data_IF_973386188545
#
_entry.id   IF_973386188545
#
_cell.length_a   1.000
_cell.length_b   1.000
_cell.length_c   1.000
_cell.angle_alpha   90.00
_cell.angle_beta   90.00
_cell.angle_gamma   90.00
#
_symmetry.space_group_name_H-M   'P 1'
#
loop_
_entity.id
_entity.type
_entity.pdbx_description
1 polymer ?
#
# COMPACT_ATOMS: atom_id res chain seq x y z
N UNK A 1 19.74 -22.50 8.32
CA UNK A 1 19.97 -23.61 8.43
C UNK A 1 18.77 -24.12 7.47
N UNK A 2 18.40 -25.01 6.75
CA UNK A 2 17.37 -25.10 6.07
C UNK A 2 17.14 -26.69 6.12
N UNK A 3 15.91 -26.69 6.56
CA UNK A 3 14.96 -28.10 6.18
C UNK A 3 14.61 -28.74 4.88
N UNK A 4 14.96 -30.00 4.37
CA UNK A 4 14.27 -30.66 3.68
C UNK A 4 13.53 -31.85 3.89
N UNK A 5 12.37 -32.22 3.16
CA UNK A 5 12.03 -33.22 3.58
C UNK A 5 11.39 -33.91 2.16
N UNK A 6 11.01 -35.69 2.39
CA UNK A 6 11.51 -36.23 1.38
C UNK A 6 9.98 -36.74 1.42
N UNK A 7 8.92 -36.79 0.69
CA UNK A 7 7.32 -37.64 0.69
C UNK A 7 7.60 -38.93 0.70
N UNK A 8 6.60 -39.32 1.82
CA UNK A 8 6.53 -40.78 1.26
C UNK A 8 7.68 -41.52 1.58
N UNK A 9 8.60 -41.14 2.55
CA UNK A 9 9.69 -41.94 3.12
C UNK A 9 9.53 -42.65 4.70
N UNK A 10 9.59 -44.11 4.24
CA UNK A 10 9.66 -44.89 5.29
C UNK A 10 10.93 -46.02 5.06
N UNK A 11 11.43 -46.26 6.02
CA UNK A 11 12.49 -47.38 5.67
C UNK A 11 12.52 -47.98 7.01
N UNK A 12 13.61 -48.69 7.63
CA UNK A 12 13.99 -49.76 8.30
C UNK A 12 15.33 -49.22 8.91
N UNK A 13 15.77 -49.23 9.84
CA UNK A 13 17.50 -49.26 10.54
C UNK A 13 17.89 -51.22 10.38
N UNK A 14 19.26 -50.79 8.84
CA UNK A 14 19.54 -52.17 9.20
C UNK A 14 20.39 -52.68 10.17
N UNK A 15 21.05 -51.77 10.78
CA UNK A 15 21.78 -52.51 11.69
C UNK A 15 21.52 -51.99 13.19
N UNK A 16 21.74 -51.83 14.64
CA UNK A 16 21.48 -51.65 15.55
C UNK A 16 21.94 -49.82 15.74
N UNK A 17 21.05 -49.18 16.27
CA UNK A 17 21.73 -47.86 16.46
C UNK A 17 22.00 -47.35 17.98
N UNK A 18 23.03 -47.66 18.39
CA UNK A 18 23.24 -46.74 19.87
C UNK A 18 22.90 -45.38 20.03
N UNK A 19 22.88 -44.69 21.64
CA UNK A 19 22.69 -43.72 21.80
C UNK A 19 23.75 -42.41 21.37
N UNK A 20 25.36 -42.87 21.61
CA UNK A 20 25.76 -42.04 21.03
C UNK A 20 26.45 -42.09 19.45
N UNK A 21 25.62 -42.89 18.67
CA UNK A 21 25.98 -43.25 17.29
C UNK A 21 25.84 -41.80 16.67
N UNK A 22 26.82 -41.69 15.34
CA UNK A 22 26.81 -40.22 14.48
C UNK A 22 26.22 -40.89 13.07
N UNK A 23 26.26 -42.00 12.90
CA UNK A 23 25.65 -42.42 11.57
C UNK A 23 24.32 -43.59 12.01
N UNK A 24 24.29 -43.17 11.01
CA UNK A 24 22.89 -45.00 11.00
C UNK A 24 23.05 -45.11 9.35
N UNK A 25 22.43 -46.99 10.08
CA UNK A 25 22.67 -47.84 8.65
C UNK A 25 20.94 -48.10 7.97
N UNK A 26 20.35 -47.63 6.82
CA UNK A 26 19.13 -47.79 6.47
C UNK A 26 19.08 -48.94 5.34
N UNK A 27 17.69 -49.93 5.47
CA UNK A 27 18.01 -50.72 4.46
C UNK A 27 18.15 -50.35 3.07
N UNK A 28 17.11 -49.23 2.71
CA UNK A 28 17.56 -48.35 1.29
C UNK A 28 16.73 -47.43 1.14
N UNK A 29 17.23 -46.90 -0.23
CA UNK A 29 16.45 -44.72 -0.14
C UNK A 29 17.40 -44.33 0.06
N UNK A 30 18.91 -44.27 0.52
CA UNK A 30 19.97 -43.55 1.04
C UNK A 30 20.35 -42.20 -0.23
N UNK A 31 19.75 -42.66 -1.69
CA UNK A 31 19.93 -41.92 -2.67
C UNK A 31 19.22 -40.49 -2.31
N UNK A 32 17.73 -40.50 -1.35
CA UNK A 32 16.89 -39.29 -1.68
C UNK A 32 17.91 -37.82 -0.61
N UNK A 33 18.85 -38.93 0.09
CA UNK A 33 19.42 -37.64 0.84
C UNK A 33 21.01 -36.92 0.21
N UNK A 34 21.08 -37.62 -1.06
CA UNK A 34 21.89 -37.01 -2.10
C UNK A 34 22.54 -35.64 -1.45
N UNK A 35 21.36 -34.52 -1.27
CA UNK A 35 22.01 -32.98 -1.22
C UNK A 35 22.25 -33.06 0.51
N UNK A 36 22.02 -33.62 1.35
CA UNK A 36 22.03 -33.55 2.52
C UNK A 36 23.62 -33.40 2.95
N UNK A 37 23.55 -31.81 3.80
CA UNK A 37 24.61 -31.26 4.04
C UNK A 37 24.57 -30.61 5.53
N UNK A 38 25.37 -29.89 6.23
CA UNK A 38 25.27 -29.03 7.90
C UNK A 38 24.03 -28.35 7.33
N UNK A 39 24.27 -27.50 6.30
CA UNK A 39 23.21 -26.17 5.98
C UNK A 39 21.68 -26.73 5.32
N UNK A 40 21.59 -27.97 4.35
CA UNK A 40 20.79 -28.74 3.82
C UNK A 40 20.51 -29.63 4.96
N UNK A 41 19.58 -30.04 5.87
CA UNK A 41 19.16 -30.99 6.77
C UNK A 41 18.25 -31.93 6.34
N UNK A 42 18.12 -32.97 6.85
CA UNK A 42 16.73 -33.89 6.82
C UNK A 42 16.20 -34.09 7.94
N UNK A 43 15.26 -33.90 8.73
CA UNK A 43 14.44 -34.51 9.62
C UNK A 43 14.00 -36.23 9.44
N UNK A 44 14.27 -36.91 10.66
CA UNK A 44 13.97 -38.51 10.15
C UNK A 44 13.37 -38.85 11.98
N UNK A 45 12.69 -39.32 12.36
CA UNK A 45 11.99 -39.78 13.26
C UNK A 45 12.16 -41.31 13.27
N UNK A 46 13.03 -41.90 14.24
CA UNK A 46 13.00 -43.11 14.70
C UNK A 46 11.80 -43.74 15.46
N UNK A 47 11.09 -44.65 15.48
CA UNK A 47 10.15 -45.01 16.40
C UNK A 47 9.71 -45.93 17.12
N UNK A 48 9.21 -46.69 17.74
CA UNK A 48 8.88 -47.79 18.28
C UNK A 48 6.82 -47.80 18.11
N UNK A 49 6.76 -48.72 17.71
CA UNK A 49 5.13 -48.89 17.07
C UNK A 49 4.40 -50.03 17.82
N UNK A 50 3.53 -49.71 18.76
CA UNK A 50 2.27 -50.80 18.95
C UNK A 50 1.67 -51.48 17.93
N UNK A 51 1.15 -52.75 17.97
CA UNK A 51 0.33 -53.53 17.10
C UNK A 51 -0.62 -52.79 16.75
N UNK A 52 -0.96 -51.35 16.93
CA UNK A 52 -2.02 -50.56 16.34
C UNK A 52 -1.65 -49.26 15.54
N UNK A 53 -0.05 -49.75 15.40
CA UNK A 53 0.36 -48.65 14.61
C UNK A 53 0.51 -46.89 15.32
N UNK A 54 0.86 -47.14 16.84
CA UNK A 54 1.03 -45.84 17.71
C UNK A 54 2.05 -45.78 18.28
N UNK A 55 3.21 -44.93 17.78
CA UNK A 55 4.33 -44.56 18.44
C UNK A 55 4.26 -44.73 19.99
N UNK A 56 5.24 -45.45 20.43
CA UNK A 56 4.94 -46.07 22.09
C UNK A 56 6.22 -44.88 22.28
N UNK A 57 7.59 -44.75 21.46
CA UNK A 57 8.65 -44.32 21.57
C UNK A 57 8.76 -43.27 20.09
N UNK A 58 9.89 -42.15 20.41
CA UNK A 58 10.04 -41.35 19.12
C UNK A 58 11.23 -41.05 19.40
N UNK A 59 12.49 -40.52 18.60
CA UNK A 59 13.16 -39.42 18.73
C UNK A 59 13.71 -38.98 17.16
N UNK A 60 13.75 -37.72 17.29
CA UNK A 60 13.89 -36.86 15.75
C UNK A 60 15.31 -37.02 16.01
N UNK A 61 16.14 -37.18 14.89
CA UNK A 61 17.23 -36.58 14.55
C UNK A 61 17.68 -36.23 12.96
N UNK A 62 18.86 -35.51 12.86
CA UNK A 62 18.66 -35.06 11.47
C UNK A 62 19.97 -35.08 10.75
N UNK A 63 19.81 -35.70 9.54
CA UNK A 63 20.79 -36.25 8.56
C UNK A 63 21.63 -34.87 8.02
N UNK A 64 22.37 -35.08 7.91
CA UNK A 64 23.61 -33.68 7.64
C UNK A 64 24.58 -34.30 6.50
N UNK A 65 24.77 -36.36 5.84
CA UNK A 65 25.08 -36.26 4.73
C UNK A 65 24.98 -37.96 4.82
N UNK A 66 25.32 -38.45 4.07
CA UNK A 66 25.45 -39.89 3.40
C UNK A 66 26.67 -40.47 2.72
N UNK A 67 26.35 -41.51 3.02
CA UNK A 67 27.07 -42.55 1.79
C UNK A 67 26.60 -44.16 1.75
N UNK A 68 26.15 -43.82 0.68
CA UNK A 68 25.17 -44.95 -0.37
C UNK A 68 23.95 -44.78 1.11
N UNK A 69 24.03 -46.10 1.85
CA UNK A 69 22.73 -45.97 2.86
C UNK A 69 22.93 -46.05 4.48
N UNK A 70 24.71 -45.31 4.25
CA UNK A 70 24.49 -44.43 5.73
C UNK A 70 24.28 -43.35 5.91
N UNK A 71 23.74 -42.89 6.50
CA UNK A 71 23.61 -41.43 6.62
C UNK A 71 24.24 -41.09 8.23
N UNK A 72 24.62 -40.30 7.64
CA UNK A 72 25.33 -38.87 9.01
C UNK A 72 24.60 -38.48 9.67
N UNK A 73 24.49 -38.29 11.07
CA UNK A 73 23.21 -37.98 11.31
C UNK A 73 23.64 -37.17 12.81
N UNK A 74 22.62 -36.36 13.30
CA UNK A 74 22.88 -35.34 14.63
C UNK A 74 21.42 -35.88 15.10
N UNK A 75 21.85 -36.77 16.34
CA UNK A 75 20.56 -37.24 17.16
C UNK A 75 20.45 -36.16 18.42
N UNK A 76 19.30 -36.34 19.05
CA UNK A 76 18.20 -35.74 20.20
C UNK A 76 18.06 -34.77 19.69
N UNK A 77 17.24 -34.20 19.08
CA UNK A 77 16.94 -33.25 17.66
C UNK A 77 15.49 -33.03 18.35
N UNK A 78 14.78 -31.67 18.54
CA UNK A 78 13.67 -30.88 19.27
C UNK A 78 13.25 -31.65 20.50
N UNK A 79 14.12 -31.47 21.36
CA UNK A 79 14.08 -32.06 22.75
C UNK A 79 13.62 -33.80 23.01
N UNK A 80 13.83 -34.47 21.86
CA UNK A 80 13.84 -35.65 21.99
C UNK A 80 15.03 -36.58 22.60
N UNK A 81 15.19 -37.44 23.39
CA UNK A 81 16.16 -38.19 23.68
C UNK A 81 17.29 -39.40 23.07
N UNK A 82 18.52 -39.03 22.71
CA UNK A 82 19.18 -40.06 22.26
C UNK A 82 19.27 -41.47 22.88
N UNK A 83 17.80 -42.48 21.84
CA UNK A 83 17.91 -43.77 22.61
C UNK A 83 18.78 -45.32 21.83
N UNK A 84 19.00 -45.96 22.26
CA UNK A 84 19.23 -47.22 21.81
C UNK A 84 18.31 -47.57 21.14
N UNK A 85 18.41 -48.25 19.43
CA UNK A 85 17.62 -48.11 18.33
C UNK A 85 17.46 -49.85 18.01
N UNK A 86 16.74 -51.19 17.88
CA UNK A 86 17.55 -51.97 17.41
C UNK A 86 16.79 -52.08 15.92
N UNK A 87 17.65 -52.69 15.10
CA UNK A 87 17.47 -53.45 13.68
C UNK A 87 15.93 -53.48 13.14
N UNK A 88 15.64 -52.84 12.56
CA UNK A 88 14.25 -52.99 12.06
C UNK A 88 13.50 -52.13 12.43
N UNK A 89 14.04 -51.46 13.32
CA UNK A 89 13.06 -50.22 13.79
C UNK A 89 12.54 -49.16 12.58
N UNK A 90 11.47 -48.37 12.19
CA UNK A 90 11.10 -47.71 11.65
C UNK A 90 11.78 -46.23 11.58
N UNK A 91 12.03 -45.81 10.55
CA UNK A 91 12.45 -44.80 10.13
C UNK A 91 11.99 -43.49 9.08
N UNK A 92 11.17 -42.65 9.25
CA UNK A 92 10.48 -41.44 8.32
C UNK A 92 10.92 -40.78 8.24
N UNK A 93 10.58 -40.04 7.64
CA UNK A 93 10.42 -38.36 7.01
C UNK A 93 9.00 -37.49 7.90
N UNK A 94 9.16 -37.15 8.75
CA UNK A 94 7.74 -36.32 9.20
C UNK A 94 7.82 -35.33 9.20
N UNK A 95 6.86 -34.34 9.02
CA UNK A 95 6.77 -32.87 9.63
C UNK A 95 6.91 -32.85 11.20
N UNK A 96 7.54 -32.00 11.49
CA UNK A 96 8.48 -31.32 12.93
C UNK A 96 8.29 -29.94 12.99
N UNK A 97 8.34 -30.00 14.59
CA UNK A 97 8.13 -28.77 14.72
C UNK A 97 9.16 -27.32 14.23
N UNK A 98 10.81 -27.92 14.15
CA UNK A 98 11.41 -26.95 13.64
C UNK A 98 11.53 -26.59 12.35
N UNK A 99 10.74 -27.24 11.38
CA UNK A 99 10.41 -27.44 9.92
C UNK A 99 9.33 -26.17 9.66
N UNK A 100 7.99 -26.30 10.56
CA UNK A 100 7.21 -25.14 11.08
C UNK A 100 7.79 -23.65 11.26
N UNK A 101 9.01 -23.80 12.57
CA UNK A 101 9.50 -22.98 13.33
C UNK A 101 10.82 -22.19 11.65
N UNK A 102 11.20 -23.03 10.80
CA UNK A 102 11.91 -22.46 10.19
C UNK A 102 11.14 -21.98 8.63
N UNK A 103 10.11 -22.15 8.26
CA UNK A 103 9.04 -21.48 7.38
C UNK A 103 8.71 -20.38 8.11
N UNK A 104 8.27 -19.86 9.07
CA UNK A 104 8.26 -19.12 9.54
C UNK A 104 9.28 -17.76 9.50
N UNK A 105 10.49 -18.19 9.89
CA UNK A 105 11.58 -17.39 9.76
C UNK A 105 12.13 -17.23 8.40
N UNK A 106 11.61 -17.00 7.27
CA UNK A 106 11.94 -17.29 6.35
C UNK A 106 12.20 -15.71 5.92
N UNK A 107 14.17 -15.24 5.37
CA UNK A 107 14.54 -14.39 5.28
C UNK A 107 13.62 -13.48 4.00
N UNK A 108 12.85 -13.74 3.57
CA UNK A 108 12.21 -13.32 2.36
C UNK A 108 11.03 -12.52 3.03
N UNK A 109 10.69 -13.12 4.08
CA UNK A 109 9.37 -12.32 5.10
C UNK A 109 10.19 -11.37 5.54
N UNK A 110 11.13 -11.14 6.17
CA UNK A 110 11.88 -10.34 6.63
C UNK A 110 12.14 -9.16 6.09
N UNK A 111 12.96 -9.49 4.35
CA UNK A 111 12.93 -8.37 3.97
C UNK A 111 12.26 -7.95 3.03
N UNK A 112 11.39 -8.77 3.08
CA UNK A 112 9.40 -8.09 2.23
C UNK A 112 9.24 -7.08 3.51
N UNK A 113 8.98 -7.69 4.57
CA UNK A 113 8.91 -6.46 5.73
C UNK A 113 9.07 -5.22 6.30
N UNK A 114 10.59 -5.60 6.31
CA UNK A 114 11.53 -4.42 6.10
C UNK A 114 11.61 -3.62 4.91
N UNK A 115 11.17 -3.57 3.72
CA UNK A 115 10.96 -3.13 2.60
C UNK A 115 10.20 -1.66 2.73
N UNK A 116 10.96 -0.58 2.30
CA UNK A 116 9.87 1.02 2.42
C UNK A 116 8.78 0.50 1.58
N UNK A 117 8.95 0.04 0.31
CA UNK A 117 7.75 -0.24 -0.36
C UNK A 117 7.55 -1.89 -0.96
N UNK A 118 7.13 -2.88 -0.04
CA UNK A 118 7.32 -3.87 -0.75
C UNK A 118 6.44 -4.54 -1.70
N UNK A 119 5.39 -3.70 -2.37
CA UNK A 119 4.71 -3.64 -3.19
C UNK A 119 4.42 -2.95 -4.07
N UNK A 120 5.52 -2.25 -5.05
CA UNK A 120 6.20 -1.59 -5.89
C UNK A 120 4.76 -1.45 -7.12
N UNK A 121 4.23 -2.60 -7.36
CA UNK A 121 3.25 -3.19 -8.37
C UNK A 121 1.53 -2.54 -8.04
N UNK A 122 1.31 -2.32 -7.04
CA UNK A 122 0.25 -1.21 -6.45
C UNK A 122 0.67 0.12 -6.45
N UNK A 123 1.47 0.47 -6.73
CA UNK A 123 2.14 1.99 -6.61
C UNK A 123 2.64 2.50 -8.26
N UNK A 124 2.46 1.35 -9.14
CA UNK A 124 2.78 1.74 -10.46
C UNK A 124 1.97 1.93 -11.10
N UNK A 125 1.84 3.50 -10.93
CA UNK A 125 0.68 4.46 -11.93
C UNK A 125 1.31 4.49 -13.16
N UNK A 126 -0.32 3.86 -13.80
CA UNK A 126 -0.49 3.53 -14.94
C UNK A 126 0.14 4.55 -15.72
N UNK A 127 0.97 4.24 -17.25
CA UNK A 127 1.41 5.44 -17.88
C UNK A 127 0.12 6.04 -18.33
N UNK A 128 -0.07 7.35 -17.82
CA UNK A 128 -1.16 8.22 -18.51
C UNK A 128 -2.02 8.66 -17.38
N UNK A 129 -2.08 8.31 -15.92
CA UNK A 129 -2.53 8.26 -14.95
C UNK A 129 -2.29 9.99 -14.78
N UNK A 130 -3.64 10.90 -14.32
CA UNK A 130 -4.05 12.23 -14.57
C UNK A 130 -3.15 13.11 -13.62
N UNK A 131 -1.83 12.57 -13.30
CA UNK A 131 -1.19 13.55 -12.39
C UNK A 131 -0.99 15.07 -12.99
N UNK A 132 -1.20 15.22 -14.25
CA UNK A 132 -1.40 16.36 -15.25
C UNK A 132 -2.75 16.92 -14.67
N UNK A 133 -3.48 16.30 -14.37
CA UNK A 133 -4.88 17.00 -14.16
C UNK A 133 -4.91 17.40 -12.40
N UNK A 134 -4.32 18.37 -11.79
CA UNK A 134 -4.54 18.02 -10.52
C UNK A 134 -5.62 19.17 -9.99
N UNK A 135 -6.20 18.53 -9.57
CA UNK A 135 -7.52 19.79 -9.03
C UNK A 135 -7.08 20.34 -8.10
N UNK A 136 -7.47 21.83 -8.23
CA UNK A 136 -6.93 23.34 -7.68
C UNK A 136 -8.10 24.01 -6.85
N UNK A 137 -7.98 24.75 -6.14
CA UNK A 137 -9.19 25.56 -5.56
C UNK A 137 -8.08 27.07 -5.29
N UNK A 138 -8.18 27.84 -6.21
CA UNK A 138 -7.48 29.16 -6.32
C UNK A 138 -8.33 30.28 -5.14
N UNK A 139 -8.06 30.94 -4.80
CA UNK A 139 -8.59 31.78 -3.80
C UNK A 139 -8.53 33.30 -3.95
N UNK A 140 -9.54 34.10 -4.81
CA UNK A 140 -9.28 35.92 -4.59
C UNK A 140 -8.68 36.37 -3.24
N UNK A 141 -8.70 37.62 -3.54
CA UNK A 141 -8.81 38.68 -2.34
C UNK A 141 -9.95 39.04 -1.92
N UNK A 142 -10.39 39.65 -1.16
CA UNK A 142 -11.78 39.99 -0.95
C UNK A 142 -12.29 40.66 -1.64
N UNK A 143 -13.38 40.24 -2.21
CA UNK A 143 -14.46 41.68 -2.81
C UNK A 143 -15.09 42.43 -2.24
N UNK A 144 -15.13 43.83 -2.35
CA UNK A 144 -16.50 44.07 -1.71
C UNK A 144 -17.56 44.85 -2.39
N UNK A 145 -18.69 44.17 -2.25
CA UNK A 145 -20.24 44.05 -3.11
C UNK A 145 -20.91 45.87 -2.58
N UNK A 146 -20.34 45.92 -2.07
CA UNK A 146 -20.99 47.58 -1.40
C UNK A 146 -20.59 48.41 -2.75
N UNK A 147 -19.38 48.31 -3.47
CA UNK A 147 -18.77 49.30 -4.05
C UNK A 147 -19.12 48.85 -5.39
N UNK A 148 -19.85 49.30 -6.62
CA UNK A 148 -19.81 48.74 -8.01
C UNK A 148 -18.71 49.36 -8.92
N UNK A 149 -18.50 48.10 -9.61
CA UNK A 149 -17.49 48.09 -10.32
C UNK A 149 -16.11 47.77 -9.74
N UNK A 150 -16.30 47.31 -8.13
CA UNK A 150 -15.03 46.77 -7.32
C UNK A 150 -14.60 45.06 -7.86
N UNK A 151 -13.12 45.34 -8.19
CA UNK A 151 -12.95 43.97 -8.31
C UNK A 151 -11.75 43.41 -8.32
N UNK A 152 -11.14 42.31 -8.75
CA UNK A 152 -10.65 40.81 -7.83
C UNK A 152 -9.87 40.16 -8.73
N UNK A 153 -8.40 40.53 -9.13
CA UNK A 153 -8.10 38.94 -10.03
C UNK A 153 -6.91 38.23 -9.53
N UNK A 154 -7.53 36.79 -10.23
CA UNK A 154 -6.72 35.47 -9.90
C UNK A 154 -5.61 35.00 -11.00
N UNK A 155 -4.34 35.68 -10.25
CA UNK A 155 -3.35 35.37 -11.52
C UNK A 155 -3.00 34.01 -11.74
N UNK A 156 -3.27 33.39 -12.59
CA UNK A 156 -2.48 31.77 -12.99
C UNK A 156 -1.04 32.29 -13.08
N UNK A 157 -0.02 31.08 -12.98
CA UNK A 157 1.22 31.19 -12.70
C UNK A 157 1.74 30.88 -14.64
N UNK A 158 2.57 31.82 -15.16
CA UNK A 158 2.83 31.64 -16.70
C UNK A 158 2.70 30.19 -16.84
N UNK A 159 3.18 29.05 -16.40
CA UNK A 159 3.33 27.64 -16.89
C UNK A 159 2.24 26.96 -17.05
N UNK A 160 1.18 27.49 -16.18
CA UNK A 160 -0.53 26.47 -16.54
C UNK A 160 -0.94 27.43 -16.99
N UNK A 161 -2.38 26.19 -17.11
CA UNK A 161 -3.63 26.61 -17.65
C UNK A 161 -4.93 26.60 -16.72
N UNK A 162 -5.92 27.17 -16.31
CA UNK A 162 -6.60 26.90 -15.30
C UNK A 162 -7.70 26.55 -16.12
N UNK A 163 -8.59 25.25 -16.31
CA UNK A 163 -9.45 25.15 -16.87
C UNK A 163 -10.75 24.79 -15.36
N UNK A 164 -11.86 25.94 -15.70
CA UNK A 164 -12.82 26.00 -14.21
C UNK A 164 -13.76 24.94 -14.72
N UNK A 165 -14.07 24.49 -13.08
CA UNK A 165 -15.38 23.69 -12.97
C UNK A 165 -16.69 24.40 -11.84
N UNK A 166 -16.21 25.31 -11.59
CA UNK A 166 -17.04 26.31 -10.38
C UNK A 166 -16.44 27.42 -10.41
N UNK A 167 -16.88 28.25 -10.01
CA UNK A 167 -17.36 29.52 -9.32
C UNK A 167 -17.74 29.65 -7.90
N UNK A 168 -17.04 29.70 -7.36
CA UNK A 168 -17.71 29.75 -5.35
C UNK A 168 -17.82 31.42 -5.18
N UNK A 169 -18.91 31.92 -4.65
CA UNK A 169 -18.53 33.17 -3.91
C UNK A 169 -18.92 32.38 -2.68
N UNK A 170 -17.85 33.24 -1.53
CA UNK A 170 -18.60 33.04 0.06
C UNK A 170 -18.12 34.05 0.31
N UNK A 171 -19.20 34.34 1.28
CA UNK A 171 -19.56 35.46 2.12
C UNK A 171 -18.39 35.22 3.20
N UNK A 172 -17.68 36.61 3.20
CA UNK A 172 -16.31 36.78 4.12
C UNK A 172 -17.05 37.81 5.30
N UNK A 173 -17.49 38.79 5.08
CA UNK A 173 -17.91 39.65 5.83
C UNK A 173 -19.84 40.06 5.31
N UNK A 174 -20.69 40.34 6.24
CA UNK A 174 -22.10 41.04 6.29
C UNK A 174 -22.63 41.28 7.15
N UNK A 175 -23.00 42.62 7.10
CA UNK A 175 -23.89 42.96 8.24
C UNK A 175 -25.41 43.24 8.15
N UNK A 176 -25.66 42.25 7.30
CA UNK A 176 -27.53 41.92 6.70
C UNK A 176 -27.45 42.96 5.41
N UNK A 177 -27.20 42.10 4.31
CA UNK A 177 -27.00 42.79 2.98
C UNK A 177 -28.83 43.46 2.71
N UNK A 178 -28.29 44.84 2.62
CA UNK A 178 -29.79 45.69 2.10
C UNK A 178 -29.33 45.40 0.21
N UNK A 179 -30.10 44.91 -0.42
CA UNK A 179 -30.35 44.99 -1.69
C UNK A 179 -29.69 43.52 -2.79
N UNK A 180 -29.65 43.43 -3.46
CA UNK A 180 -29.25 41.91 -4.60
C UNK A 180 -28.11 42.08 -5.23
N UNK A 181 -26.64 42.38 -4.56
CA UNK A 181 -25.60 42.41 -5.93
C UNK A 181 -25.12 41.36 -6.55
N UNK A 182 -24.42 41.95 -7.70
CA UNK A 182 -24.80 41.50 -8.75
C UNK A 182 -22.92 41.07 -8.79
N UNK A 183 -22.45 40.48 -9.28
CA UNK A 183 -20.75 39.43 -9.82
C UNK A 183 -21.02 39.04 -11.25
N UNK A 184 -19.96 39.19 -11.26
CA UNK A 184 -19.48 38.68 -12.96
C UNK A 184 -18.14 38.30 -12.88
N UNK A 185 -17.88 37.34 -13.86
CA UNK A 185 -16.32 37.45 -14.10
C UNK A 185 -15.70 36.90 -15.45
N UNK A 186 -14.62 37.33 -15.82
CA UNK A 186 -13.83 37.59 -17.20
C UNK A 186 -12.61 37.50 -17.41
N UNK A 187 -12.01 37.47 -18.43
CA UNK A 187 -10.45 38.45 -18.63
C UNK A 187 -10.47 39.65 -18.22
N UNK A 188 -8.89 39.65 -17.91
CA UNK A 188 -8.51 41.30 -17.44
C UNK A 188 -8.74 42.42 -18.61
N UNK A 189 -9.02 41.82 -20.02
CA UNK A 189 -9.35 42.93 -20.33
C UNK A 189 -11.09 43.31 -20.94
N UNK A 190 -11.37 43.70 -20.39
CA UNK A 190 -12.20 44.73 -21.05
C UNK A 190 -13.90 43.93 -21.20
N UNK A 191 -14.16 42.85 -21.61
CA UNK A 191 -15.34 41.87 -21.42
C UNK A 191 -15.79 40.79 -20.07
N UNK A 192 -15.92 41.81 -19.04
CA UNK A 192 -15.72 41.17 -17.60
C UNK A 192 -17.47 40.00 -17.23
N UNK A 193 -17.53 39.73 -18.48
CA UNK A 193 -19.02 38.57 -18.48
C UNK A 193 -18.60 37.42 -19.30
N UNK A 194 -17.65 37.21 -19.72
CA UNK A 194 -17.03 36.19 -20.66
C UNK A 194 -17.11 34.50 -20.04
N UNK A 195 -16.62 34.58 -18.30
CA UNK A 195 -16.28 33.31 -17.72
C UNK A 195 -17.97 33.52 -16.92
N UNK A 196 -18.59 33.65 -16.19
CA UNK A 196 -20.10 34.35 -15.94
C UNK A 196 -20.22 35.08 -15.99
N UNK A 197 -21.81 35.55 -16.52
CA UNK A 197 -22.37 36.67 -16.85
C UNK A 197 -22.85 37.11 -15.07
N UNK A 198 -23.50 38.40 -15.44
CA UNK A 198 -23.87 39.34 -14.16
C UNK A 198 -24.97 38.46 -13.72
N UNK A 199 -24.69 37.84 -12.37
CA UNK A 199 -25.29 37.26 -11.28
C UNK A 199 -25.52 37.77 -10.05
N UNK A 200 -27.20 37.64 -9.83
CA UNK A 200 -27.15 37.78 -8.23
C UNK A 200 -26.37 37.10 -6.89
N UNK A 201 -26.32 37.65 -6.15
CA UNK A 201 -25.22 37.29 -4.96
C UNK A 201 -26.74 37.37 -3.85
N UNK A 202 -27.34 35.82 -3.80
CA UNK A 202 -28.73 35.02 -3.02
C UNK A 202 -28.02 34.63 -1.56
N UNK A 203 -26.68 34.89 -0.99
CA UNK A 203 -26.39 34.36 0.08
C UNK A 203 -25.83 35.24 0.61
N UNK A 204 -26.17 36.15 1.99
CA UNK A 204 -26.11 37.15 2.71
C UNK A 204 -25.31 36.74 4.20
N UNK A 205 -25.21 35.55 4.58
CA UNK A 205 -25.33 34.61 6.08
C UNK A 205 -23.64 35.07 6.01
N UNK A 206 -22.84 35.21 6.92
CA UNK A 206 -21.19 35.06 7.14
C UNK A 206 -20.92 33.46 6.84
N UNK A 207 -19.85 33.17 5.83
CA UNK A 207 -19.44 32.31 5.70
C UNK A 207 -20.65 31.19 4.52
N UNK A 208 -21.58 31.78 4.23
CA UNK A 208 -22.83 30.71 3.36
C UNK A 208 -21.90 31.18 1.87
N UNK A 209 -22.32 29.82 0.92
CA UNK A 209 -21.72 29.76 -0.57
C UNK A 209 -22.99 29.49 -1.03
N UNK A 210 -22.80 30.30 -2.25
CA UNK A 210 -23.43 30.16 -3.56
C UNK A 210 -22.13 29.80 -4.28
N UNK A 211 -22.56 28.84 -5.24
CA UNK A 211 -22.09 28.12 -6.28
C UNK A 211 -22.34 28.29 -7.98
N UNK A 212 -21.61 28.67 -8.52
CA UNK A 212 -21.53 28.92 -10.08
C UNK A 212 -21.25 28.38 -11.14
N UNK A 213 -22.20 27.92 -12.73
CA UNK A 213 -21.36 27.07 -13.00
C UNK A 213 -20.33 28.30 -14.34
N UNK A 214 -19.26 28.05 -14.50
CA UNK A 214 -18.31 28.69 -15.98
C UNK A 214 -18.87 28.68 -16.87
N UNK A 215 -19.48 29.39 -17.48
CA UNK A 215 -19.94 29.88 -18.63
C UNK A 215 -18.42 29.27 -20.04
N UNK A 216 -17.60 29.19 -19.92
CA UNK A 216 -16.41 28.76 -20.50
C UNK A 216 -15.35 27.65 -20.11
N UNK A 217 -14.68 26.42 -20.30
CA UNK A 217 -14.12 25.50 -20.54
C UNK A 217 -13.13 25.85 -20.44
N UNK A 218 -12.47 26.26 -21.51
CA UNK A 218 -11.05 26.89 -21.79
C UNK A 218 -10.20 26.87 -20.59
N UNK A 219 -8.49 26.90 -21.49
CA UNK A 219 -7.74 27.04 -20.27
C UNK A 219 -7.72 28.65 -20.38
N UNK A 220 -7.38 28.98 -19.05
CA UNK A 220 -7.82 30.50 -18.29
C UNK A 220 -6.27 31.21 -17.92
N UNK A 221 -5.67 32.10 -18.29
CA UNK A 221 -4.95 32.79 -17.57
C UNK A 221 -4.88 33.44 -16.89
N UNK A 222 -6.00 33.85 -16.12
CA UNK A 222 -6.47 34.76 -15.61
C UNK A 222 -7.92 34.64 -15.05
N UNK A 223 -8.57 35.08 -13.66
CA UNK A 223 -9.45 35.29 -13.72
C UNK A 223 -9.86 36.71 -13.22
N UNK A 224 -10.81 37.64 -13.63
CA UNK A 224 -11.22 38.79 -12.94
C UNK A 224 -12.99 38.79 -12.41
N UNK A 225 -12.53 39.05 -11.29
CA UNK A 225 -14.41 38.66 -10.81
C UNK A 225 -14.65 40.34 -10.29
N UNK A 226 -15.98 40.80 -10.51
CA UNK A 226 -16.10 42.20 -10.18
C UNK A 226 -17.90 42.35 -9.71
N UNK A 227 -17.76 43.22 -9.14
CA UNK A 227 -19.41 43.84 -8.56
C UNK A 227 -19.65 44.55 -9.65
N UNK A 228 -20.94 44.24 -10.52
CA UNK A 228 -21.25 44.82 -11.52
C UNK A 228 -22.60 46.13 -10.73
N UNK A 229 -23.43 45.21 -9.57
CA UNK A 229 -24.58 45.93 -8.90
C UNK A 229 -24.28 45.71 -7.84
N UNK A 230 -24.33 47.35 -7.14
CA UNK A 230 -23.53 47.10 -5.40
C UNK A 230 -24.77 46.36 -5.05
N UNK A 231 -24.40 45.96 -3.84
CA UNK A 231 -25.23 45.75 -2.79
C UNK A 231 -25.73 47.54 -1.77
N UNK A 232 -26.69 47.23 -0.92
CA UNK A 232 -26.80 48.40 -0.17
C UNK A 232 -26.77 48.11 1.32
N UNK A 233 -25.86 48.64 2.41
CA UNK A 233 -25.18 48.28 3.79
C UNK A 233 -24.45 49.08 3.57
N UNK A 234 -23.45 48.61 5.23
CA UNK A 234 -21.85 49.06 5.09
C UNK A 234 -20.75 48.13 5.00
N UNK A 235 -21.51 47.13 5.21
CA UNK A 235 -20.37 45.51 5.20
C UNK A 235 -20.87 44.84 4.36
N UNK A 236 -20.43 44.35 3.12
CA UNK A 236 -21.02 43.20 2.35
C UNK A 236 -19.65 42.77 1.55
N UNK A 237 -18.95 41.83 1.46
CA UNK A 237 -17.56 41.30 1.55
C UNK A 237 -17.39 39.74 1.18
N UNK A 238 -17.57 39.12 -0.45
CA UNK A 238 -16.86 37.66 -0.70
C UNK A 238 -15.53 37.82 -0.91
N UNK A 239 -14.94 36.44 -0.92
CA UNK A 239 -13.96 35.73 -1.85
C UNK A 239 -14.30 34.87 -2.42
N UNK A 240 -14.06 35.41 -3.99
CA UNK A 240 -14.29 34.28 -4.83
C UNK A 240 -13.28 32.77 -5.00
N UNK A 241 -14.02 31.76 -5.05
CA UNK A 241 -13.22 30.25 -4.91
C UNK A 241 -12.99 29.60 -6.14
N UNK A 242 -11.71 29.59 -7.34
CA UNK A 242 -12.18 29.21 -8.35
C UNK A 242 -11.72 27.81 -8.46
N UNK A 243 -12.56 26.73 -8.80
CA UNK A 243 -12.48 24.88 -8.43
C UNK A 243 -12.34 24.71 -10.14
N UNK A 244 -11.28 23.76 -10.39
CA UNK A 244 -10.75 23.56 -11.82
C UNK A 244 -9.33 22.63 -11.66
N UNK A 245 -8.80 22.59 -12.88
CA UNK A 245 -7.37 21.65 -12.91
C UNK A 245 -6.38 22.53 -13.79
N UNK A 246 -5.41 22.15 -13.16
CA UNK A 246 -4.49 23.26 -13.63
C UNK A 246 -3.40 22.30 -14.80
N UNK A 247 -3.43 23.00 -16.25
CA UNK A 247 -2.35 22.25 -17.07
C UNK A 247 -1.01 22.60 -17.33
N UNK A 248 -0.14 22.14 -16.57
CA UNK A 248 1.24 22.43 -17.31
C UNK A 248 1.32 22.57 -18.95
N UNK A 249 1.63 23.71 -19.23
CA UNK A 249 1.73 24.47 -20.76
C UNK A 249 3.75 23.71 -21.36
N UNK A 250 3.69 22.59 -21.70
CA UNK A 250 4.94 21.98 -22.20
C UNK A 250 5.65 20.84 -21.68
N UNK A 251 5.04 19.87 -21.75
CA UNK A 251 5.80 18.75 -21.04
C UNK A 251 6.14 17.72 -22.73
#
# INVERSE_FOLDING_TARGET
MRFAVINNFEVQLAAPLTAGATTMDITEGGDRFASATLERQYPLVVCERDIRGRDLRREILYVTGRAANTLTIVRSREATAADAWPAGSPVESRFTAAILDALVASDALDAHEAASDPHPQYEQKAPGSLDALRPVVLRSAELDLTTAGAAVTVVIPASYRLFLDAIDLVVTASDGAGGVPEVQAGPDDQTPAAYLASTAVTVAALNARQSEAPLVADGLTAVRVATTVAGSGTVYSIRALLYGYLLAEGA
#
